data_IF_483581583952
#
_entry.id   IF_483581583952
#
_cell.length_a   1.000
_cell.length_b   1.000
_cell.length_c   1.000
_cell.angle_alpha   90.00
_cell.angle_beta   90.00
_cell.angle_gamma   90.00
#
_symmetry.space_group_name_H-M   'P 1'
#
loop_
_entity.id
_entity.type
_entity.pdbx_description
1 polymer ?
#
# COMPACT_ATOMS: atom_id res chain seq x y z
N UNK A 1 6.11 7.49 -24.68
CA UNK A 1 6.85 6.85 -23.14
C UNK A 1 5.95 6.61 -22.42
N UNK A 2 6.11 5.01 -21.73
CA UNK A 2 4.92 4.95 -20.75
C UNK A 2 5.64 5.03 -19.60
N UNK A 3 5.21 5.47 -18.60
CA UNK A 3 5.46 5.69 -17.55
C UNK A 3 4.98 4.83 -16.28
N UNK A 4 6.11 4.12 -15.96
CA UNK A 4 6.28 2.92 -14.74
C UNK A 4 6.09 3.56 -13.36
N UNK A 5 5.37 3.34 -12.82
CA UNK A 5 5.76 3.80 -11.24
C UNK A 5 5.83 3.23 -10.98
N UNK A 6 7.79 3.58 -11.18
CA UNK A 6 8.61 2.52 -10.05
C UNK A 6 8.80 2.44 -8.60
N UNK A 7 7.99 3.32 -8.11
CA UNK A 7 7.79 4.09 -6.13
C UNK A 7 6.77 2.52 -5.38
N UNK A 8 6.48 1.53 -5.92
CA UNK A 8 5.69 0.92 -5.72
C UNK A 8 6.32 -0.05 -3.97
N UNK A 9 7.71 -0.05 -4.48
CA UNK A 9 8.56 -0.89 -2.84
C UNK A 9 8.90 0.15 -2.04
N UNK A 10 8.93 1.33 -2.39
CA UNK A 10 9.47 2.41 -1.25
C UNK A 10 8.41 2.98 -1.01
N UNK A 11 7.35 2.87 -1.50
CA UNK A 11 5.40 3.31 -0.79
C UNK A 11 5.01 2.05 -0.11
N UNK A 12 5.35 1.04 0.03
CA UNK A 12 5.48 0.13 0.98
C UNK A 12 5.91 0.16 2.31
N UNK A 13 7.23 0.34 2.21
CA UNK A 13 8.84 0.68 2.94
C UNK A 13 7.79 1.74 3.89
N UNK A 14 7.90 2.69 3.32
CA UNK A 14 7.31 4.63 3.96
C UNK A 14 6.02 4.27 4.71
N UNK A 15 4.96 3.17 4.14
CA UNK A 15 3.68 2.90 5.09
C UNK A 15 3.49 1.94 6.27
N UNK A 16 4.86 1.37 6.34
CA UNK A 16 5.04 0.12 7.03
C UNK A 16 5.82 1.03 8.22
N UNK A 17 6.63 1.92 7.59
CA UNK A 17 7.47 2.32 8.74
C UNK A 17 7.03 3.54 9.66
N UNK A 18 5.68 4.25 9.37
CA UNK A 18 5.04 4.76 9.66
C UNK A 18 3.70 4.39 10.59
N UNK A 19 3.11 3.18 9.88
CA UNK A 19 1.81 2.91 10.58
C UNK A 19 1.91 0.77 10.77
N UNK A 20 3.05 0.17 10.68
CA UNK A 20 3.61 -0.68 11.04
C UNK A 20 3.02 -2.06 9.52
N UNK A 21 3.04 -2.75 10.49
CA UNK A 21 2.93 -4.12 9.02
C UNK A 21 1.40 -4.40 8.48
N UNK A 22 1.12 -3.64 7.44
CA UNK A 22 -0.06 -3.83 7.04
C UNK A 22 0.26 -3.09 5.39
N UNK A 23 -0.98 -2.79 4.70
CA UNK A 23 -1.29 -2.61 3.05
C UNK A 23 -2.17 -1.52 2.93
N UNK A 24 -1.78 -0.56 2.07
CA UNK A 24 -2.91 0.60 1.51
C UNK A 24 -3.89 -0.36 0.66
N UNK A 25 -5.28 -0.73 0.67
CA UNK A 25 -6.10 -1.03 0.01
C UNK A 25 -6.37 -0.38 -1.03
N UNK A 26 -6.33 -1.52 -2.15
CA UNK A 26 -6.91 -0.56 -3.65
C UNK A 26 -8.24 -0.87 -4.12
N UNK A 27 -9.12 -1.35 -2.87
CA UNK A 27 -11.04 -1.18 -3.58
C UNK A 27 -11.32 0.02 -2.35
N UNK A 28 -11.20 0.33 -1.28
CA UNK A 28 -11.40 1.54 -0.93
C UNK A 28 -10.50 2.07 -0.71
N UNK A 29 -10.24 3.08 -2.23
CA UNK A 29 -9.04 3.98 -2.34
C UNK A 29 -9.32 4.93 -3.57
N UNK A 30 -8.88 6.40 -3.14
CA UNK A 30 -8.89 7.16 -4.18
C UNK A 30 -8.03 7.75 -4.94
N UNK A 31 -7.64 8.06 -5.80
CA UNK A 31 -6.59 8.68 -6.73
C UNK A 31 -6.85 10.01 -7.50
N UNK A 32 -6.12 10.86 -7.48
CA UNK A 32 -6.35 12.16 -7.90
C UNK A 32 -5.35 12.42 -8.78
N UNK A 33 -5.60 12.92 -9.92
CA UNK A 33 -4.25 13.25 -10.65
C UNK A 33 -4.24 14.87 -11.04
N UNK A 34 -3.38 15.85 -10.78
CA UNK A 34 -3.58 17.21 -10.48
C UNK A 34 -2.19 18.06 -11.60
N UNK A 35 -2.55 19.24 -12.48
CA UNK A 35 -1.38 19.80 -13.03
C UNK A 35 -0.93 20.96 -12.17
N UNK A 36 0.01 21.14 -11.66
CA UNK A 36 0.54 22.51 -10.53
C UNK A 36 2.07 23.44 -11.58
N UNK A 37 1.80 23.93 -11.46
CA UNK A 37 2.98 25.22 -11.46
C UNK A 37 4.10 25.11 -10.60
N UNK A 38 5.39 24.56 -10.35
CA UNK A 38 6.22 24.33 -9.84
C UNK A 38 7.09 25.76 -9.83
N UNK A 39 7.79 26.21 -8.82
CA UNK A 39 8.56 27.47 -8.14
C UNK A 39 9.47 27.79 -9.76
N UNK A 40 10.09 26.75 -10.52
CA UNK A 40 10.63 27.08 -11.79
C UNK A 40 9.64 27.44 -12.89
N UNK A 41 8.11 27.37 -12.74
CA UNK A 41 7.24 27.69 -13.91
C UNK A 41 6.69 26.58 -14.57
N UNK A 42 7.57 25.52 -14.22
CA UNK A 42 7.28 24.31 -15.17
C UNK A 42 6.01 23.39 -14.76
N UNK A 43 5.46 22.83 -16.02
CA UNK A 43 4.07 22.46 -15.11
C UNK A 43 4.99 20.61 -14.80
N UNK A 44 4.24 20.67 -13.48
CA UNK A 44 4.79 19.31 -12.49
C UNK A 44 3.34 18.51 -12.37
N UNK A 45 3.41 17.26 -12.65
CA UNK A 45 1.68 16.53 -12.22
C UNK A 45 1.93 16.10 -10.63
N UNK A 46 1.41 16.37 -9.82
CA UNK A 46 0.50 15.35 -8.50
C UNK A 46 -0.19 14.42 -8.75
N UNK A 47 0.01 13.73 -7.65
CA UNK A 47 -0.65 12.24 -7.75
C UNK A 47 -0.54 12.20 -6.41
N UNK A 48 -2.28 12.14 -5.78
CA UNK A 48 -2.59 11.97 -4.43
C UNK A 48 -3.24 10.55 -4.43
N UNK A 49 -2.78 9.81 -3.21
CA UNK A 49 -3.14 8.52 -3.03
C UNK A 49 -3.69 8.34 -1.60
N UNK A 50 -5.14 7.50 -1.52
CA UNK A 50 -5.38 7.90 -0.62
C UNK A 50 -6.43 6.45 -0.45
N UNK A 51 -5.62 6.00 0.41
CA UNK A 51 -6.21 4.16 1.32
C UNK A 51 -6.76 3.90 1.73
N UNK A 52 -7.80 3.19 2.39
CA UNK A 52 -7.69 2.67 3.70
C UNK A 52 -6.28 1.49 3.87
N UNK A 53 -6.04 1.70 5.31
CA UNK A 53 -5.46 1.24 5.65
C UNK A 53 -5.41 -0.15 6.27
N UNK A 54 -4.97 -1.42 6.11
CA UNK A 54 -5.12 -2.49 6.19
C UNK A 54 -4.38 -2.83 7.23
N UNK A 55 -4.14 -3.66 8.28
CA UNK A 55 -2.83 -4.28 9.53
C UNK A 55 -3.19 -5.37 8.83
N UNK A 56 -2.09 -6.12 8.91
CA UNK A 56 -1.20 -7.31 8.44
C UNK A 56 -2.12 -8.29 9.78
N UNK A 57 -3.10 -9.44 9.42
CA UNK A 57 -3.40 -10.28 10.72
C UNK A 57 -2.89 -11.78 9.98
N UNK A 58 -2.20 -12.34 10.93
CA UNK A 58 -1.76 -13.43 11.54
C UNK A 58 -2.95 -13.95 11.24
N UNK A 59 -3.57 -15.26 10.49
CA UNK A 59 -4.14 -16.21 10.52
C UNK A 59 -3.31 -17.68 10.88
N UNK A 60 -3.88 -17.59 12.36
CA UNK A 60 -3.66 -18.66 13.68
C UNK A 60 -4.26 -19.98 12.70
N UNK A 61 -3.68 -20.48 11.91
CA UNK A 61 -4.43 -22.09 11.35
C UNK A 61 -4.49 -23.26 12.83
N UNK A 62 -5.62 -22.69 13.55
CA UNK A 62 -5.63 -24.05 14.55
C UNK A 62 -6.11 -25.29 13.94
N UNK A 63 -6.16 -25.34 12.62
CA UNK A 63 -6.44 -26.87 12.21
C UNK A 63 -5.63 -28.29 11.64
N UNK A 64 -4.22 -27.42 12.22
CA UNK A 64 -3.55 -28.47 11.47
C UNK A 64 -2.95 -29.40 13.31
N UNK A 65 -3.52 -29.00 14.38
CA UNK A 65 -3.13 -30.10 15.84
C UNK A 65 -4.12 -31.17 16.05
N UNK A 66 -5.08 -30.97 15.22
CA UNK A 66 -5.87 -32.46 15.54
C UNK A 66 -5.36 -33.48 14.72
N UNK A 67 -4.62 -33.34 13.87
CA UNK A 67 -4.47 -34.96 12.81
C UNK A 67 -2.95 -35.57 13.82
N UNK A 68 -2.60 -34.81 14.83
CA UNK A 68 -1.36 -35.26 15.26
C UNK A 68 -1.94 -36.19 17.12
N UNK A 69 -3.16 -36.20 17.35
CA UNK A 69 -3.90 -36.71 18.57
C UNK A 69 -4.45 -37.46 18.38
N UNK A 70 -4.63 -38.28 17.18
CA UNK A 70 -5.25 -39.64 17.33
C UNK A 70 -4.22 -40.89 16.64
N UNK A 71 -3.62 -41.60 18.01
CA UNK A 71 -4.00 -43.22 18.22
C UNK A 71 -2.83 -43.83 17.29
#
# INVERSE_FOLDING_TARGET
>A
MKQSCILGESIKEIINEEYGDGIMSAIDFFCSVDKVKGVDGKDRVVLTFDGKYLPHTEQKSEHMVSRLNLG
#
